data_IF_652859642080
#
_entry.id   IF_652859642080
#
_cell.length_a   1.000
_cell.length_b   1.000
_cell.length_c   1.000
_cell.angle_alpha   90.00
_cell.angle_beta   90.00
_cell.angle_gamma   90.00
#
_symmetry.space_group_name_H-M   'P 1'
#
loop_
_entity.id
_entity.type
_entity.pdbx_description
1 polymer ?
#
# COMPACT_ATOMS: atom_id res chain seq x y z
N UNK A 1 17.76 19.83 -38.50
CA UNK A 1 17.09 18.81 -37.77
C UNK A 1 16.07 18.42 -39.07
N UNK A 2 16.11 17.73 -39.91
CA UNK A 2 15.33 17.92 -41.31
C UNK A 2 13.67 17.62 -41.16
N UNK A 3 13.09 18.22 -42.13
CA UNK A 3 11.74 18.22 -42.37
C UNK A 3 10.98 16.78 -42.60
N UNK A 4 11.63 15.66 -42.88
CA UNK A 4 11.68 14.48 -43.56
C UNK A 4 11.27 13.27 -42.43
N UNK A 5 11.82 13.21 -41.57
CA UNK A 5 11.01 12.91 -40.08
C UNK A 5 9.54 13.07 -39.38
N UNK A 6 8.91 13.61 -40.52
CA UNK A 6 7.54 13.63 -39.98
C UNK A 6 6.43 12.58 -40.59
N UNK A 7 6.87 11.21 -40.90
CA UNK A 7 6.60 10.19 -41.30
C UNK A 7 5.91 9.33 -40.68
N UNK A 8 7.07 9.04 -39.90
CA UNK A 8 6.91 7.66 -39.11
C UNK A 8 6.12 7.67 -37.45
N UNK A 9 4.91 7.70 -37.83
CA UNK A 9 4.25 8.09 -36.94
C UNK A 9 3.67 7.16 -35.56
N UNK A 10 4.72 6.79 -35.09
CA UNK A 10 4.70 5.72 -33.73
C UNK A 10 3.84 5.84 -32.96
N UNK A 11 3.38 7.09 -32.35
CA UNK A 11 2.69 7.58 -31.39
C UNK A 11 1.04 7.77 -31.79
N UNK A 12 0.25 7.86 -30.84
CA UNK A 12 -0.69 7.67 -30.85
C UNK A 12 -1.50 9.50 -31.21
N UNK A 13 -2.27 9.25 -32.71
CA UNK A 13 -3.07 10.76 -32.90
C UNK A 13 -4.22 11.12 -32.47
N UNK A 14 -4.84 12.29 -32.00
CA UNK A 14 -5.94 13.06 -31.36
C UNK A 14 -6.32 12.75 -30.16
N UNK A 15 -5.31 12.30 -29.83
CA UNK A 15 -5.28 12.52 -28.00
C UNK A 15 -4.02 13.44 -27.25
N UNK A 16 -4.21 13.58 -26.01
CA UNK A 16 -3.48 14.53 -25.48
C UNK A 16 -1.92 14.31 -25.44
N UNK A 17 -1.76 12.52 -25.33
CA UNK A 17 -0.70 11.88 -25.78
C UNK A 17 0.03 12.18 -26.61
N UNK A 18 -0.30 12.35 -27.76
CA UNK A 18 0.45 13.01 -29.16
C UNK A 18 0.40 14.14 -29.13
N UNK A 19 0.33 14.80 -28.35
CA UNK A 19 0.43 16.36 -28.26
C UNK A 19 1.80 16.33 -27.22
N UNK A 20 1.88 15.63 -26.36
CA UNK A 20 2.62 15.75 -25.32
C UNK A 20 4.00 14.72 -25.65
N UNK A 21 3.46 14.16 -26.86
CA UNK A 21 5.18 13.59 -27.45
C UNK A 21 5.64 14.48 -29.07
N UNK A 22 4.68 15.28 -29.24
CA UNK A 22 5.48 16.21 -29.87
C UNK A 22 4.26 16.87 -31.52
N UNK A 23 3.02 16.53 -31.67
CA UNK A 23 2.26 16.38 -32.70
C UNK A 23 1.68 17.71 -32.25
N UNK A 24 1.84 18.79 -32.67
CA UNK A 24 1.03 20.32 -33.00
C UNK A 24 -0.26 20.43 -33.55
N UNK A 25 -1.09 19.40 -34.18
CA UNK A 25 -2.09 19.80 -34.89
C UNK A 25 -1.93 20.11 -36.33
N UNK A 26 -1.15 20.76 -36.90
CA UNK A 26 -0.78 21.22 -38.35
C UNK A 26 -1.49 20.48 -39.10
N UNK A 27 -0.78 19.23 -38.96
CA UNK A 27 -0.61 18.13 -40.53
C UNK A 27 -0.97 16.89 -39.30
N UNK A 28 -2.09 17.06 -38.85
CA UNK A 28 -2.49 16.29 -37.68
C UNK A 28 -3.67 14.65 -38.30
N UNK A 29 -2.91 13.46 -38.70
CA UNK A 29 -3.77 12.57 -39.45
C UNK A 29 -5.35 12.61 -38.99
N UNK A 30 -5.52 12.32 -37.19
CA UNK A 30 -6.81 12.66 -37.19
C UNK A 30 -7.82 13.74 -36.83
N UNK A 31 -8.91 13.63 -36.48
CA UNK A 31 -9.62 14.55 -36.32
C UNK A 31 -10.94 13.52 -34.97
N UNK A 32 -10.64 14.35 -34.13
CA UNK A 32 -10.13 15.54 -33.08
C UNK A 32 -8.47 15.41 -33.90
N UNK A 33 -7.42 16.72 -33.91
CA UNK A 33 -6.38 16.80 -34.01
C UNK A 33 -5.63 16.53 -32.19
N UNK A 34 -4.30 16.28 -32.61
CA UNK A 34 -3.83 16.47 -30.93
C UNK A 34 -3.86 17.43 -30.40
N UNK A 35 -3.63 18.49 -31.11
CA UNK A 35 -3.91 20.08 -30.61
C UNK A 35 -5.54 20.44 -29.87
N UNK A 36 -6.17 19.88 -30.69
CA UNK A 36 -7.84 19.99 -30.38
C UNK A 36 -7.79 19.31 -28.98
N UNK A 37 -7.58 17.77 -29.14
CA UNK A 37 -7.57 16.67 -27.88
C UNK A 37 -7.11 17.46 -26.63
N UNK A 38 -5.49 18.11 -26.77
CA UNK A 38 -5.22 19.06 -25.83
C UNK A 38 -6.13 19.94 -25.51
N UNK A 39 -6.37 20.92 -25.96
CA UNK A 39 -7.55 22.12 -25.67
C UNK A 39 -8.80 21.87 -25.18
N UNK A 40 -9.61 20.42 -24.83
CA UNK A 40 -10.14 19.85 -24.93
C UNK A 40 -9.54 18.96 -23.32
N UNK A 41 -8.51 18.31 -23.52
CA UNK A 41 -8.22 18.06 -21.83
C UNK A 41 -7.88 19.28 -21.06
N UNK A 42 -7.40 20.20 -21.33
CA UNK A 42 -7.25 21.51 -20.50
C UNK A 42 -8.50 22.20 -19.98
N UNK A 43 -9.74 22.25 -21.06
CA UNK A 43 -11.20 22.81 -20.49
C UNK A 43 -12.25 21.91 -20.24
N UNK A 44 -12.16 20.88 -20.14
CA UNK A 44 -13.39 19.82 -20.37
C UNK A 44 -13.21 18.87 -18.93
N UNK A 45 -13.21 19.05 -18.08
CA UNK A 45 -12.88 18.22 -16.84
C UNK A 45 -13.73 16.80 -17.34
N UNK A 46 -15.03 16.36 -17.90
CA UNK A 46 -15.82 15.05 -17.88
C UNK A 46 -14.20 14.45 -18.86
N UNK A 47 -13.71 15.53 -20.19
CA UNK A 47 -12.76 14.49 -21.19
C UNK A 47 -11.78 14.74 -20.58
N UNK A 48 -11.17 15.08 -19.30
CA UNK A 48 -9.67 14.73 -18.74
C UNK A 48 -9.76 13.41 -17.83
N UNK A 49 -10.95 13.13 -17.01
CA UNK A 49 -10.91 12.18 -16.34
C UNK A 49 -10.97 11.45 -16.68
N UNK A 50 -11.87 10.97 -18.02
CA UNK A 50 -12.21 9.65 -19.17
C UNK A 50 -10.25 9.08 -19.49
N UNK A 51 -10.00 10.47 -20.17
CA UNK A 51 -8.50 9.99 -20.14
C UNK A 51 -7.58 9.86 -19.62
N UNK A 52 -7.59 10.55 -18.34
CA UNK A 52 -6.77 10.08 -16.99
C UNK A 52 -7.01 8.65 -16.10
N UNK A 53 -8.33 8.36 -16.53
CA UNK A 53 -8.83 7.01 -15.75
C UNK A 53 -8.12 5.82 -17.15
N UNK A 54 -8.39 5.84 -18.38
CA UNK A 54 -7.63 5.15 -19.37
C UNK A 54 -6.34 4.40 -19.14
N UNK A 55 -5.32 5.96 -18.68
CA UNK A 55 -4.11 6.08 -18.69
C UNK A 55 -3.61 5.30 -17.22
N UNK A 56 -4.91 5.15 -16.05
CA UNK A 56 -3.93 4.51 -14.73
C UNK A 56 -4.53 2.98 -14.91
N UNK A 57 -5.63 2.64 -16.09
CA UNK A 57 -6.12 1.45 -16.34
C UNK A 57 -4.67 0.78 -17.09
N UNK A 58 -4.12 1.27 -17.95
CA UNK A 58 -2.71 0.80 -18.40
C UNK A 58 -1.88 0.88 -17.62
N UNK A 59 -1.99 1.53 -16.33
CA UNK A 59 -0.53 1.61 -15.52
C UNK A 59 -0.79 0.66 -14.53
N UNK A 60 0.43 -0.38 -14.59
CA UNK A 60 0.31 -1.15 -13.42
C UNK A 60 0.94 -0.76 -12.49
N UNK A 61 0.49 -0.76 -11.24
CA UNK A 61 1.38 -0.22 -9.89
C UNK A 61 2.51 -0.61 -9.80
N UNK A 62 3.53 0.45 -10.25
CA UNK A 62 4.92 0.03 -10.01
C UNK A 62 5.12 0.23 -8.14
N UNK A 63 5.62 -1.62 -8.21
CA UNK A 63 6.81 -1.53 -6.60
C UNK A 63 6.93 -0.14 -6.05
N UNK A 64 6.79 0.10 -5.30
CA UNK A 64 7.41 1.19 -4.28
C UNK A 64 8.94 0.67 -3.96
N UNK A 65 9.96 1.63 -4.72
CA UNK A 65 11.34 1.25 -4.98
C UNK A 65 11.94 1.52 -3.01
N UNK A 66 12.47 0.39 -3.03
CA UNK A 66 13.38 -0.12 -1.90
C UNK A 66 12.35 -0.90 -0.93
N UNK A 67 11.11 -0.89 -0.88
CA UNK A 67 10.84 -2.00 0.04
C UNK A 67 10.43 -3.40 -0.31
N UNK A 68 10.94 -4.01 0.47
CA UNK A 68 11.01 -5.93 0.07
C UNK A 68 9.22 -5.64 0.05
N UNK A 69 9.41 -7.04 -0.57
CA UNK A 69 7.92 -7.79 -0.41
C UNK A 69 7.59 -8.29 0.43
N UNK A 70 6.19 -7.91 0.44
CA UNK A 70 5.46 -8.29 2.16
C UNK A 70 5.62 -10.14 2.08
N UNK A 71 6.14 -10.26 3.15
CA UNK A 71 6.20 -11.88 3.29
C UNK A 71 4.42 -12.50 3.22
N UNK A 72 4.13 -13.45 2.40
CA UNK A 72 3.02 -13.82 2.59
C UNK A 72 2.96 -14.90 3.53
N UNK A 73 1.99 -15.60 4.00
CA UNK A 73 1.70 -16.89 5.19
C UNK A 73 0.75 -17.55 3.57
N UNK A 74 1.66 -18.52 3.43
CA UNK A 74 1.34 -19.69 2.64
C UNK A 74 0.88 -20.95 3.21
N UNK A 75 -0.19 -21.43 2.44
CA UNK A 75 -0.52 -22.48 2.59
C UNK A 75 0.63 -23.70 3.47
N UNK A 76 1.75 -23.47 2.80
CA UNK A 76 2.68 -24.44 3.35
C UNK A 76 2.87 -24.09 4.71
N UNK A 77 2.81 -22.77 4.90
CA UNK A 77 3.22 -22.58 6.57
C UNK A 77 2.48 -22.45 7.50
N UNK A 78 1.21 -22.69 7.27
CA UNK A 78 0.01 -23.17 7.69
C UNK A 78 -0.30 -24.67 8.31
N UNK A 79 0.33 -25.12 7.50
CA UNK A 79 0.65 -27.11 7.43
C UNK A 79 1.85 -27.01 8.72
N UNK A 80 2.85 -26.51 8.76
CA UNK A 80 4.08 -25.97 9.42
C UNK A 80 3.38 -25.61 10.61
N UNK A 81 2.65 -24.64 10.37
CA UNK A 81 2.12 -24.39 12.10
C UNK A 81 1.73 -25.48 12.81
N UNK A 82 0.66 -26.38 12.02
CA UNK A 82 -0.19 -27.10 12.46
C UNK A 82 1.18 -28.32 13.30
N UNK A 83 1.86 -28.63 12.24
CA UNK A 83 2.46 -30.14 12.79
C UNK A 83 3.33 -29.49 14.32
N UNK A 84 4.11 -27.78 13.99
CA UNK A 84 4.83 -27.27 14.83
C UNK A 84 3.83 -27.21 16.42
N UNK A 85 2.98 -27.28 16.38
CA UNK A 85 1.78 -26.88 17.57
C UNK A 85 1.07 -28.02 18.11
N UNK A 86 1.28 -29.04 17.25
CA UNK A 86 0.88 -30.59 17.66
C UNK A 86 2.24 -31.12 18.47
N UNK A 87 3.59 -30.54 17.91
CA UNK A 87 4.60 -31.02 18.73
C UNK A 87 4.88 -30.34 20.29
N UNK A 88 4.15 -28.97 20.63
CA UNK A 88 3.97 -28.54 21.54
C UNK A 88 4.66 -27.24 21.33
N UNK A 89 4.83 -26.75 20.14
CA UNK A 89 5.93 -25.37 20.49
C UNK A 89 5.00 -23.95 20.71
N UNK A 90 5.61 -22.91 21.54
CA UNK A 90 4.95 -21.83 21.38
C UNK A 90 4.86 -21.24 20.16
N UNK A 91 4.32 -20.23 19.74
CA UNK A 91 4.16 -18.95 19.20
C UNK A 91 5.32 -18.16 18.80
N UNK A 92 5.93 -17.86 20.11
CA UNK A 92 7.26 -17.66 19.82
C UNK A 92 8.31 -18.36 19.03
N UNK A 93 8.34 -19.66 19.74
CA UNK A 93 9.24 -20.48 18.67
C UNK A 93 9.09 -20.57 17.28
N UNK A 94 7.61 -20.99 17.18
CA UNK A 94 6.88 -21.33 16.13
C UNK A 94 7.24 -19.80 14.76
N UNK A 95 7.50 -18.65 15.79
CA UNK A 95 7.34 -17.67 14.91
C UNK A 95 8.66 -17.12 14.72
N UNK A 96 9.37 -17.21 15.21
CA UNK A 96 11.39 -17.32 14.67
C UNK A 96 11.66 -18.63 14.15
N UNK A 97 11.11 -19.67 14.27
CA UNK A 97 11.36 -20.55 12.86
C UNK A 97 10.90 -20.72 11.37
N UNK A 98 9.54 -20.16 11.60
CA UNK A 98 9.29 -19.79 10.16
C UNK A 98 9.27 -18.16 9.69
N UNK A 99 10.10 -17.71 10.31
CA UNK A 99 10.10 -15.95 10.10
C UNK A 99 9.74 -14.99 10.06
N UNK A 100 8.51 -15.21 10.82
CA UNK A 100 7.23 -14.47 11.03
C UNK A 100 7.21 -13.68 12.45
N UNK A 101 6.00 -13.03 12.60
CA UNK A 101 6.04 -11.71 13.78
C UNK A 101 4.95 -12.81 15.00
N UNK A 102 5.10 -13.10 16.08
CA UNK A 102 4.89 -13.37 16.64
C UNK A 102 2.90 -12.71 16.82
N UNK A 103 2.60 -12.11 16.83
CA UNK A 103 0.92 -11.50 16.41
C UNK A 103 0.92 -12.17 15.00
N UNK A 104 1.65 -12.52 14.15
CA UNK A 104 1.11 -13.21 12.60
C UNK A 104 0.65 -14.52 13.34
N UNK A 105 1.52 -15.78 13.83
CA UNK A 105 1.31 -16.98 14.22
C UNK A 105 0.28 -17.37 15.00
N UNK A 106 0.02 -15.96 16.55
CA UNK A 106 -1.11 -15.84 16.89
C UNK A 106 -2.23 -16.48 16.34
N UNK A 107 -2.79 -15.07 15.19
CA UNK A 107 -3.63 -14.84 14.81
C UNK A 107 -3.74 -15.95 14.04
N UNK A 108 -3.39 -16.76 13.08
CA UNK A 108 -3.46 -17.43 12.28
C UNK A 108 -3.08 -19.06 12.40
N UNK A 109 -2.87 -19.40 14.09
CA UNK A 109 -3.12 -20.00 15.52
C UNK A 109 -4.99 -20.42 15.44
N UNK A 110 -5.47 -18.96 15.73
CA UNK A 110 -6.42 -18.93 16.84
C UNK A 110 -7.58 -18.93 15.09
N UNK A 111 -7.56 -18.61 14.10
CA UNK A 111 -8.11 -18.80 12.84
C UNK A 111 -8.43 -20.31 12.34
N UNK A 112 -7.23 -21.03 13.05
CA UNK A 112 -7.59 -22.09 12.68
C UNK A 112 -8.03 -23.11 14.06
N UNK A 113 -8.25 -22.04 15.12
CA UNK A 113 -8.96 -22.69 16.16
C UNK A 113 -8.00 -23.61 17.54
N UNK A 114 -6.44 -23.62 17.02
CA UNK A 114 -5.50 -24.46 17.40
C UNK A 114 -5.50 -24.10 18.72
N UNK A 115 -4.89 -24.89 19.91
CA UNK A 115 -4.91 -24.15 21.19
C UNK A 115 -3.20 -23.73 21.31
N UNK A 116 -3.10 -22.39 22.26
CA UNK A 116 -1.93 -22.24 22.82
C UNK A 116 -1.18 -22.66 23.39
N UNK A 117 -0.11 -23.07 22.96
CA UNK A 117 1.12 -24.03 24.02
C UNK A 117 2.11 -22.44 24.96
N UNK A 118 1.28 -22.15 25.84
CA UNK A 118 1.99 -21.34 26.33
C UNK A 118 2.96 -21.80 27.50
N UNK A 119 4.50 -21.30 27.03
CA UNK A 119 5.58 -21.55 27.60
C UNK A 119 5.77 -20.19 28.83
N UNK A 120 4.85 -19.72 28.88
CA UNK A 120 4.85 -18.72 29.50
C UNK A 120 5.37 -18.48 30.98
N UNK A 121 6.19 -17.93 31.12
CA UNK A 121 7.15 -17.64 33.32
C UNK A 121 5.76 -16.63 33.42
N UNK A 122 5.36 -16.89 34.81
CA UNK A 122 3.93 -16.62 35.40
C UNK A 122 4.11 -14.94 35.01
N UNK A 123 3.08 -14.59 34.42
CA UNK A 123 2.61 -12.87 34.12
C UNK A 123 2.93 -12.12 35.61
N UNK A 124 4.03 -11.56 35.88
CA UNK A 124 4.31 -10.83 37.09
C UNK A 124 3.01 -10.04 36.85
N UNK A 125 2.10 -9.93 38.11
CA UNK A 125 0.72 -8.87 37.82
C UNK A 125 1.32 -7.49 38.30
N UNK A 126 1.35 -6.82 37.06
CA UNK A 126 1.71 -5.03 37.34
C UNK A 126 0.20 -4.32 37.70
N UNK A 127 0.54 -4.48 38.80
CA UNK A 127 -0.78 -3.57 39.92
C UNK A 127 -0.40 -2.32 39.13
N UNK A 128 -0.74 -1.61 38.33
CA UNK A 128 -0.64 -0.25 38.35
C UNK A 128 -1.89 0.58 39.02
N UNK A 129 -1.73 0.89 40.48
CA UNK A 129 -2.38 1.49 41.04
C UNK A 129 -2.96 2.61 40.68
N UNK A 130 -4.58 2.80 40.75
CA UNK A 130 -5.34 3.86 40.17
C UNK A 130 -5.58 4.80 39.92
N UNK A 131 -5.86 5.93 39.40
CA UNK A 131 -5.42 7.56 38.86
C UNK A 131 -6.11 8.94 39.74
N UNK A 132 -6.23 7.93 40.97
CA UNK A 132 -7.20 8.54 41.97
C UNK A 132 -6.41 9.89 42.57
N UNK A 133 -4.68 10.18 42.78
CA UNK A 133 -4.43 11.08 43.72
C UNK A 133 -4.32 12.38 43.12
N UNK A 134 -4.34 13.25 42.15
CA UNK A 134 -4.02 14.29 41.58
C UNK A 134 -4.80 15.50 41.53
N UNK A 135 -5.56 15.62 42.35
CA UNK A 135 -6.05 16.92 42.94
C UNK A 135 -6.36 18.07 43.82
N UNK A 136 -4.92 17.96 44.39
CA UNK A 136 -4.87 18.31 46.14
C UNK A 136 -3.82 19.28 45.67
N UNK A 137 -3.05 20.20 44.76
CA UNK A 137 -2.09 20.97 45.13
C UNK A 137 -2.29 21.69 44.15
N UNK A 138 -3.40 23.19 44.42
CA UNK A 138 -3.51 24.61 44.16
C UNK A 138 -4.72 25.26 44.71
N UNK A 139 -4.36 25.05 45.93
CA UNK A 139 -4.81 26.75 46.95
C UNK A 139 -4.01 26.80 47.97
N UNK A 140 -2.81 28.12 47.75
CA UNK A 140 -2.40 28.68 48.92
C UNK A 140 -1.23 29.22 48.51
N UNK A 141 -1.08 30.36 47.35
CA UNK A 141 -0.60 31.59 47.53
C UNK A 141 -1.00 32.99 47.33
N UNK A 142 -1.58 33.39 47.90
CA UNK A 142 -1.92 34.45 48.36
C UNK A 142 -0.63 35.25 48.92
N UNK A 143 -0.47 36.17 47.88
CA UNK A 143 0.61 37.71 47.67
C UNK A 143 -0.09 38.64 47.84
N UNK A 144 0.45 39.50 49.40
CA UNK A 144 -0.09 40.88 49.60
C UNK A 144 -0.34 41.96 48.74
#
# INVERSE_FOLDING_TARGET
MSAIDRLTDDFPHGTPDGYDRGCRGRICPSTPSCLAARVRFQGDYAYRREVLAARAEAAKPKPRRGMPPRRIFTAEHVAALRDLNEQGWSDNRIAKHLGFSNSNVSRRRDEMGLPANFTGRPRKNSHTPDREGREQAHEGESHV
#
